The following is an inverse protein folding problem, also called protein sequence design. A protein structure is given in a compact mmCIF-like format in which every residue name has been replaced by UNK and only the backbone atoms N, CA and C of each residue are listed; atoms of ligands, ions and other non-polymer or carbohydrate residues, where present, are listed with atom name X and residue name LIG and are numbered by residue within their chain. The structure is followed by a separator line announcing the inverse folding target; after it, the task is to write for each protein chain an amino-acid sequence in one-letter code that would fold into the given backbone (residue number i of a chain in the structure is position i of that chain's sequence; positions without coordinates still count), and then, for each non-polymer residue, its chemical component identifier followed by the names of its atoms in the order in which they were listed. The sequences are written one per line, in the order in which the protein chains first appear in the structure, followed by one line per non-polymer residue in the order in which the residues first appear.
data_IF_568999110628
#
_entry.id   IF_568999110628
#
_cell.length_a   1.000
_cell.length_b   1.000
_cell.length_c   1.000
_cell.angle_alpha   90.00
_cell.angle_beta   90.00
_cell.angle_gamma   90.00
#
_symmetry.space_group_name_H-M   'P 1'
#
loop_
_entity.id
_entity.type
_entity.pdbx_description
1 polymer ?
#
# COMPACT_ATOMS: atom_id res chain seq x y z
N UNK A 1 8.48 -5.12 -15.48
CA UNK A 1 7.31 -4.21 -15.72
C UNK A 1 8.07 -2.97 -14.75
N UNK A 2 8.04 -1.58 -15.14
CA UNK A 2 8.75 -0.33 -14.37
C UNK A 2 7.85 -0.27 -13.47
N UNK A 3 8.69 0.62 -12.41
CA UNK A 3 7.37 1.53 -11.31
C UNK A 3 6.62 1.98 -11.96
N UNK A 4 7.08 3.11 -13.14
CA UNK A 4 6.27 4.27 -13.51
C UNK A 4 4.83 3.26 -14.14
N UNK A 5 5.00 2.21 -14.81
CA UNK A 5 4.14 1.83 -15.84
C UNK A 5 3.08 1.02 -14.60
N UNK A 6 3.54 0.49 -13.89
CA UNK A 6 2.51 0.08 -12.68
C UNK A 6 2.06 1.16 -11.91
N UNK A 7 2.10 2.36 -11.94
CA UNK A 7 1.63 3.22 -11.17
C UNK A 7 0.31 3.83 -12.13
N UNK A 8 0.99 4.04 -13.42
CA UNK A 8 -0.07 4.07 -14.66
C UNK A 8 -1.00 3.27 -14.43
N UNK A 9 -1.34 1.97 -14.39
CA UNK A 9 -1.89 1.08 -14.31
C UNK A 9 -2.86 1.11 -13.06
N UNK A 10 -2.39 1.67 -12.08
CA UNK A 10 -2.94 1.54 -10.98
C UNK A 10 -4.07 3.08 -10.64
N UNK A 11 -3.50 3.87 -11.99
CA UNK A 11 -4.58 4.82 -11.62
C UNK A 11 -5.67 4.80 -12.39
N UNK A 12 -4.88 3.78 -13.82
CA UNK A 12 -6.23 3.30 -14.70
C UNK A 12 -8.02 2.42 -14.17
N UNK A 13 -7.15 1.77 -12.81
CA UNK A 13 -7.56 0.45 -12.44
C UNK A 13 -8.80 1.40 -11.98
N UNK A 14 -8.35 2.20 -10.92
CA UNK A 14 -9.01 3.55 -9.98
C UNK A 14 -10.17 4.21 -10.57
N UNK A 15 -9.52 4.85 -11.50
CA UNK A 15 -10.57 5.82 -12.49
C UNK A 15 -11.55 4.73 -13.35
N UNK A 16 -11.25 3.39 -13.60
CA UNK A 16 -12.03 2.42 -13.57
C UNK A 16 -13.25 1.67 -12.47
N UNK A 17 -12.75 2.11 -11.34
CA UNK A 17 -13.28 1.50 -10.20
C UNK A 17 -13.31 0.07 -10.14
N UNK A 18 -12.27 -0.54 -11.03
CA UNK A 18 -11.15 -1.83 -10.57
C UNK A 18 -10.41 -1.53 -9.25
N UNK A 19 -10.59 -1.66 -7.67
CA UNK A 19 -9.97 -1.06 -6.85
C UNK A 19 -9.17 -1.89 -6.17
N UNK A 20 -9.44 -3.53 -6.32
CA UNK A 20 -8.34 -4.33 -6.51
C UNK A 20 -7.32 -4.84 -6.95
N UNK A 21 -7.82 -4.17 -8.37
CA UNK A 21 -7.20 -4.23 -9.45
C UNK A 21 -5.57 -3.18 -9.29
N UNK A 22 -6.64 -2.12 -9.10
CA UNK A 22 -5.51 -0.64 -8.44
C UNK A 22 -5.04 -1.17 -7.15
N UNK A 23 -5.17 -1.81 -6.32
CA UNK A 23 -4.48 -2.11 -5.22
C UNK A 23 -3.19 -2.75 -5.31
N UNK A 24 -3.29 -4.11 -6.10
CA UNK A 24 -2.29 -4.82 -6.76
C UNK A 24 -1.30 -4.13 -7.45
N UNK A 25 -2.06 -3.35 -8.27
CA UNK A 25 -0.54 -2.65 -9.38
C UNK A 25 -0.12 -1.73 -8.30
N UNK A 26 -0.91 -0.75 -7.15
CA UNK A 26 0.30 0.40 -6.42
C UNK A 26 0.83 -0.16 -5.49
N UNK A 27 0.77 -1.96 -5.04
CA UNK A 27 1.17 -2.33 -4.25
C UNK A 27 2.40 -2.94 -4.47
N UNK A 28 2.44 -3.53 -5.85
CA UNK A 28 3.62 -4.17 -6.53
C UNK A 28 4.27 -2.78 -7.21
N UNK A 29 4.09 -1.72 -7.10
CA UNK A 29 4.94 -0.32 -7.44
C UNK A 29 5.70 -0.19 -5.90
N UNK A 30 5.01 -0.08 -4.94
CA UNK A 30 5.49 0.09 -3.54
C UNK A 30 6.41 -0.47 -2.84
N UNK A 31 5.67 -2.23 -2.96
CA UNK A 31 7.08 -3.03 -2.95
C UNK A 31 8.57 -2.84 -3.48
N UNK A 32 8.14 -2.68 -4.44
CA UNK A 32 9.97 -2.75 -5.27
C UNK A 32 10.29 -1.07 -4.83
N UNK A 33 9.78 -0.26 -4.28
CA UNK A 33 10.13 0.91 -3.77
C UNK A 33 10.99 0.94 -2.67
N UNK A 34 9.89 0.22 -1.69
CA UNK A 34 10.51 -0.07 -0.42
C UNK A 34 11.36 -1.04 -0.19
N UNK A 35 12.12 -1.88 -1.50
CA UNK A 35 13.20 -2.73 -1.68
C UNK A 35 13.94 -2.10 -1.99
N UNK A 36 13.96 -0.89 -2.93
CA UNK A 36 15.13 0.29 -3.25
C UNK A 36 16.01 1.54 -2.31
N UNK A 37 14.87 1.32 -1.32
CA UNK A 37 14.84 2.03 -0.11
C UNK A 37 16.07 1.37 1.15
N UNK A 38 15.43 -0.11 1.36
CA UNK A 38 15.76 -0.86 2.23
C UNK A 38 16.06 -1.98 1.87
N UNK A 39 17.15 -2.19 1.38
CA UNK A 39 17.47 -3.93 0.27
C UNK A 39 18.33 -5.02 1.36
N UNK A 40 18.39 -4.46 2.22
CA UNK A 40 18.66 -5.44 3.49
C UNK A 40 17.67 -5.99 4.70
N UNK A 41 16.77 -5.49 4.37
CA UNK A 41 15.37 -6.05 4.73
C UNK A 41 14.95 -7.44 4.43
N UNK A 42 14.79 -7.75 6.60
CA UNK A 42 14.64 -9.39 6.24
C UNK A 42 13.26 -10.02 5.34
N UNK A 43 12.36 -9.47 4.88
CA UNK A 43 11.52 -9.72 4.02
C UNK A 43 11.12 -8.06 3.14
N UNK A 44 9.71 -8.67 2.49
CA UNK A 44 9.42 -7.61 1.83
C UNK A 44 8.24 -7.06 2.43
N UNK A 45 7.53 -7.50 3.47
CA UNK A 45 6.92 -6.98 4.28
C UNK A 45 7.60 -6.52 5.27
N UNK A 46 9.13 -6.84 5.99
CA UNK A 46 9.54 -5.39 6.57
C UNK A 46 9.49 -4.50 5.95
N UNK A 47 10.26 -4.46 4.23
CA UNK A 47 10.65 -3.45 3.89
C UNK A 47 9.49 -2.40 3.29
N UNK A 48 8.52 -2.98 3.04
CA UNK A 48 6.95 -2.24 3.29
C UNK A 48 6.38 -1.55 4.52
N UNK A 49 6.62 -2.12 5.45
CA UNK A 49 6.56 -1.85 7.04
C UNK A 49 7.27 -0.46 7.34
N UNK A 50 8.22 -0.43 6.78
CA UNK A 50 9.83 0.63 7.12
C UNK A 50 9.21 1.32 6.01
N UNK A 51 8.36 1.76 4.60
CA UNK A 51 8.24 2.47 3.54
C UNK A 51 7.50 3.44 4.14
N UNK A 52 5.98 2.56 4.64
CA UNK A 52 4.87 2.92 4.95
C UNK A 52 4.87 4.05 6.61
N UNK A 53 6.28 3.49 7.38
CA UNK A 53 6.41 4.45 8.53
C UNK A 53 6.97 5.39 8.30
N UNK A 54 8.06 5.54 7.12
CA UNK A 54 8.16 7.05 6.83
C UNK A 54 7.10 8.12 6.24
N UNK A 55 6.52 7.61 5.48
CA UNK A 55 5.60 8.14 4.93
C UNK A 55 4.28 8.09 5.84
N UNK A 56 4.18 7.99 6.95
CA UNK A 56 3.03 8.20 7.76
C UNK A 56 2.38 9.74 7.84
N UNK A 57 2.80 10.19 7.87
CA UNK A 57 2.57 11.58 7.31
C UNK A 57 1.60 11.53 6.16
N UNK A 58 1.90 11.38 5.09
CA UNK A 58 1.11 10.93 3.86
C UNK A 58 -0.03 10.11 3.78
N UNK A 59 0.23 9.26 4.84
CA UNK A 59 -1.63 8.42 4.67
C UNK A 59 -2.14 9.28 5.75
N UNK A 60 -1.99 9.99 6.74
CA UNK A 60 -2.50 11.16 7.54
C UNK A 60 -2.80 10.16 8.86
N UNK A 61 -1.80 9.62 9.17
CA UNK A 61 -1.63 8.77 10.53
C UNK A 61 -0.60 8.77 11.17
N UNK A 62 -0.41 9.15 12.83
CA UNK A 62 0.92 8.47 13.15
C UNK A 62 1.19 7.49 13.10
N UNK A 63 3.19 7.05 13.36
CA UNK A 63 3.32 5.91 12.65
C UNK A 63 2.98 5.13 13.87
N UNK A 64 2.52 5.31 15.13
CA UNK A 64 2.11 3.97 15.91
C UNK A 64 1.00 3.77 15.49
N UNK A 65 0.02 4.41 14.79
CA UNK A 65 -1.53 4.07 14.36
C UNK A 65 -1.68 3.06 12.85
N UNK A 66 -0.17 2.73 12.49
CA UNK A 66 0.29 1.60 11.72
C UNK A 66 0.00 0.63 11.91
N UNK A 67 0.38 0.02 13.44
CA UNK A 67 0.26 -1.33 13.93
C UNK A 67 -0.75 -1.60 15.05
N UNK A 68 -1.61 -2.72 14.45
CA UNK A 68 -2.79 -2.87 14.52
C UNK A 68 -2.57 -4.04 15.61
N UNK A 69 -2.55 -4.05 17.20
CA UNK A 69 -2.02 -4.79 18.21
C UNK A 69 -3.14 -6.35 18.47
N UNK A 70 -4.36 -5.67 17.58
CA UNK A 70 -5.04 -7.29 18.07
C UNK A 70 -5.90 -7.53 17.10
N UNK A 71 -4.79 -7.44 15.58
CA UNK A 71 -5.04 -8.03 14.36
C UNK A 71 -3.83 -9.05 13.73
N UNK A 72 -4.36 -10.56 13.73
CA UNK A 72 -3.27 -11.28 13.58
C UNK A 72 -2.62 -11.57 14.33
N UNK A 73 -2.85 -11.21 15.68
CA UNK A 73 -1.63 -11.49 16.95
C UNK A 73 -0.59 -10.17 17.41
N UNK A 74 -1.22 -9.23 16.31
CA UNK A 74 0.03 -7.86 16.43
C UNK A 74 0.79 -8.04 15.13
N UNK A 75 -0.21 -6.90 13.81
CA UNK A 75 0.26 -6.69 12.27
C UNK A 75 1.01 -5.45 12.21
N UNK A 76 1.80 -4.80 11.47
CA UNK A 76 2.12 -3.57 10.80
C UNK A 76 0.86 -3.46 9.91
N UNK A 77 0.57 -2.18 9.55
CA UNK A 77 -0.06 -2.03 8.38
C UNK A 77 0.83 -2.78 7.29
N UNK A 78 2.10 -2.63 6.83
CA UNK A 78 2.76 -3.08 5.72
C UNK A 78 3.08 -4.48 5.38
N UNK A 79 3.18 -4.84 6.93
CA UNK A 79 2.89 -6.45 6.86
C UNK A 79 1.12 -7.26 6.21
N UNK A 80 0.46 -6.24 6.49
CA UNK A 80 -1.14 -6.86 6.26
C UNK A 80 -0.79 -6.43 4.65
N UNK A 81 -0.30 -5.21 3.85
CA UNK A 81 -0.74 -5.29 2.85
C UNK A 81 0.40 -5.67 1.98
N UNK A 82 1.23 -6.37 2.22
CA UNK A 82 2.57 -7.29 1.52
C UNK A 82 1.62 -8.37 1.50
N UNK A 83 0.84 -9.36 2.41
CA UNK A 83 -0.10 -10.29 2.64
C UNK A 83 -1.29 -9.93 1.50
N UNK A 84 -1.65 -8.70 1.93
CA UNK A 84 -2.86 -8.87 0.59
C UNK A 84 -1.97 -8.67 -0.88
N UNK A 85 -0.98 -7.94 -1.19
CA UNK A 85 -0.35 -8.13 -2.37
C UNK A 85 0.17 -9.83 -2.73
N UNK A 86 0.57 -10.55 -2.20
CA UNK A 86 1.00 -12.03 -2.54
C UNK A 86 -0.50 -12.65 -2.80
N UNK A 87 -1.61 -12.43 -1.78
CA UNK A 87 -2.95 -12.79 -1.83
C UNK A 87 -3.31 -12.51 -3.68
N UNK A 88 -3.35 -11.48 -3.37
CA UNK A 88 -4.20 -10.62 -4.73
C UNK A 88 -3.24 -11.42 -6.35
N UNK A 89 -1.90 -11.19 -6.17
CA UNK A 89 -0.81 -11.94 -7.21
C UNK A 89 -1.46 -13.28 -7.51
N UNK A 90 -1.31 -14.32 -6.51
CA UNK A 90 -1.49 -15.94 -6.39
C UNK A 90 -2.97 -16.21 -6.73
N UNK A 91 -3.96 -15.61 -6.59
CA UNK A 91 -5.19 -15.89 -6.22
C UNK A 91 -6.34 -14.64 -7.12
N UNK A 92 -5.72 -13.38 -6.97
CA UNK A 92 -6.74 -12.27 -7.34
C UNK A 92 -7.84 -11.76 -6.43
N UNK A 93 -7.72 -12.43 -5.37
CA UNK A 93 -8.76 -11.81 -4.34
C UNK A 93 -7.60 -11.26 -3.03
N UNK A 94 -8.57 -10.81 -2.39
CA UNK A 94 -7.80 -10.42 -0.74
C UNK A 94 -7.58 -11.09 -0.22
N UNK A 95 -7.06 -11.29 1.37
CA UNK A 95 -7.44 -12.32 1.99
C UNK A 95 -8.62 -12.50 2.99
N UNK A 96 -9.32 -13.37 3.21
CA UNK A 96 -10.33 -13.30 3.62
C UNK A 96 -10.75 -12.04 5.29
N UNK A 97 -9.72 -12.22 5.68
CA UNK A 97 -9.94 -11.11 6.66
C UNK A 97 -9.09 -9.56 6.34
N UNK A 98 -9.24 -9.26 4.96
CA UNK A 98 -8.84 -8.14 4.63
C UNK A 98 -9.82 -7.65 3.61
N UNK A 99 -10.41 -6.21 3.54
CA UNK A 99 -11.35 -5.90 2.31
C UNK A 99 -10.90 -4.42 2.89
N UNK A 100 -11.39 -3.65 1.71
CA UNK A 100 -11.47 -2.54 1.64
C UNK A 100 -12.78 -1.53 1.43
N UNK A 101 -12.69 -0.63 1.91
CA UNK A 101 -14.37 0.22 2.49
C UNK A 101 -14.31 1.38 1.65
N UNK A 102 -15.56 2.34 1.37
CA UNK A 102 -15.36 3.56 0.81
C UNK A 102 -15.02 4.42 2.18
N UNK A 103 -14.38 5.23 1.54
CA UNK A 103 -13.86 6.57 2.44
C UNK A 103 -13.17 7.48 1.84
N UNK A 104 -12.57 8.75 1.80
CA UNK A 104 -12.04 9.49 1.93
C UNK A 104 -10.63 9.74 2.09
N UNK A 105 -10.94 9.39 3.73
CA UNK A 105 -9.67 9.79 4.39
C UNK A 105 -9.44 8.32 5.06
N UNK A 106 -8.15 7.82 5.62
CA UNK A 106 -7.28 7.05 5.41
C UNK A 106 -8.62 5.99 7.44
N UNK A 107 -9.05 5.32 7.33
CA UNK A 107 -9.39 4.39 8.30
C UNK A 107 -9.48 2.99 8.18
N UNK A 108 -9.34 2.36 9.42
CA UNK A 108 -9.45 1.14 9.36
C UNK A 108 -10.02 1.05 10.47
N UNK A 109 -11.34 -0.07 9.85
CA UNK A 109 -12.60 -0.41 10.30
C UNK A 109 -12.03 -1.57 11.06
N UNK A 110 -12.97 -2.26 12.24
CA UNK A 110 -12.79 -3.24 12.46
C UNK A 110 -14.37 -3.79 12.62
N UNK A 111 -14.67 -4.86 12.17
CA UNK A 111 -15.70 -5.06 11.30
C UNK A 111 -15.65 -6.57 12.58
N UNK A 112 -14.74 -7.51 13.18
CA UNK A 112 -15.04 -8.07 13.61
C UNK A 112 -13.76 -8.63 14.52
N UNK A 113 -13.28 -9.34 15.34
CA UNK A 113 -11.97 -9.83 15.96
C UNK A 113 -10.95 -10.01 15.05
N UNK A 114 -11.62 -10.96 14.17
CA UNK A 114 -10.34 -11.39 12.65
C UNK A 114 -10.84 -10.91 11.45
N UNK A 115 -11.08 -9.55 11.53
CA UNK A 115 -11.79 -8.85 9.83
C UNK A 115 -11.38 -7.07 9.93
N UNK A 116 -10.73 -6.91 8.98
CA UNK A 116 -10.70 -5.25 9.05
C UNK A 116 -11.00 -4.73 7.75
N UNK A 117 -11.64 -3.76 7.69
CA UNK A 117 -11.77 -2.89 6.20
C UNK A 117 -10.70 -1.73 6.49
N UNK A 118 -10.01 -1.78 5.22
CA UNK A 118 -9.27 -0.51 5.26
C UNK A 118 -9.78 0.31 4.09
N UNK A 119 -9.40 1.73 4.41
CA UNK A 119 -10.21 2.79 3.16
C UNK A 119 -9.49 3.07 1.82
N UNK A 120 -10.81 2.83 1.11
CA UNK A 120 -9.88 2.45 -0.06
C UNK A 120 -9.15 3.93 -0.76
N UNK A 121 -9.24 5.45 -0.03
CA UNK A 121 -8.78 5.70 -0.32
C UNK A 121 -6.46 5.56 -0.21
N UNK A 122 -6.22 4.87 0.50
CA UNK A 122 -5.03 3.95 0.74
C UNK A 122 -4.83 4.28 -1.01
N UNK A 123 -5.21 3.21 -1.69
CA UNK A 123 -4.97 3.54 -3.00
C UNK A 123 -4.17 4.76 -3.50
N UNK A 124 -4.66 5.77 -3.86
CA UNK A 124 -4.40 7.07 -4.24
C UNK A 124 -3.38 7.61 -3.29
N UNK A 125 -3.19 7.80 -1.93
CA UNK A 125 -2.47 7.59 -0.90
C UNK A 125 -0.91 6.80 -1.37
N UNK A 126 -1.25 5.84 -1.72
CA UNK A 126 -0.19 4.91 -1.85
C UNK A 126 1.08 5.54 -3.44
N UNK A 127 0.12 5.87 -4.56
CA UNK A 127 0.11 5.87 -5.87
C UNK A 127 1.29 7.40 -5.37
N UNK A 128 0.85 8.54 -4.21
CA UNK A 128 1.66 9.62 -3.95
C UNK A 128 2.90 9.43 -3.10
N UNK A 129 2.63 8.28 -2.45
CA UNK A 129 4.16 7.82 -1.71
C UNK A 129 4.84 7.26 -3.30
N UNK A 130 4.75 6.69 -3.52
CA UNK A 130 5.54 6.15 -4.88
C UNK A 130 6.05 6.99 -5.97
N UNK A 131 5.38 8.31 -6.22
CA UNK A 131 5.81 9.15 -6.82
C UNK A 131 6.75 10.25 -6.19
N UNK A 132 6.66 10.38 -5.03
CA UNK A 132 7.30 10.90 -4.31
C UNK A 132 8.65 10.85 -3.80
N UNK A 133 8.61 9.33 -3.90
CA UNK A 133 10.04 8.79 -3.56
C UNK A 133 11.45 9.18 -3.96
N UNK A 134 12.50 9.76 -3.01
CA UNK A 134 13.63 9.81 -4.19
C UNK A 134 14.26 8.97 -4.75
N UNK A 135 13.87 7.81 -4.24
CA UNK A 135 14.44 6.31 -5.32
C UNK A 135 13.70 5.98 -6.52
N UNK A 136 12.74 7.22 -6.53
CA UNK A 136 12.09 6.73 -7.94
C UNK A 136 11.68 8.06 -8.91
N UNK A 137 12.72 8.80 -8.13
CA UNK A 137 12.85 10.66 -8.85
C UNK A 137 12.83 10.00 -10.39
N UNK A 138 13.65 9.16 -11.10
CA UNK A 138 14.20 9.37 -12.77
C UNK A 138 12.38 8.95 -13.10
N UNK A 139 11.99 8.26 -12.83
CA UNK A 139 10.58 7.87 -13.48
C UNK A 139 9.58 8.01 -13.10
N UNK A 140 9.87 9.66 -12.10
CA UNK A 140 8.69 10.50 -12.13
C UNK A 140 9.50 11.92 -11.91
N UNK A 141 10.02 12.46 -12.98
CA UNK A 141 10.40 13.47 -13.13
C UNK A 141 9.81 15.02 -12.63
N UNK A 142 10.12 15.86 -11.98
CA UNK A 142 9.17 16.42 -11.47
C UNK A 142 8.05 18.03 -12.76
N UNK A 143 7.56 17.99 -12.77
CA UNK A 143 7.28 19.42 -13.58
C UNK A 143 7.62 20.49 -13.70
N UNK A 144 8.02 21.36 -14.45
CA UNK A 144 8.73 22.72 -15.12
C UNK A 144 7.37 23.00 -14.59
N UNK A 145 7.13 24.61 -14.00
CA UNK A 145 6.12 25.13 -14.61
C UNK A 145 6.90 26.60 -15.10
#
# INVERSE_FOLDING_TARGET
MSIQSRIKDAETFWQENRKEEALLAVLSAANDTARRRYPQAKSGGEALAFLLTDAAGQLGQPAPDLFDWTFRGGASLGEVLYDAYRSLLQTGKLPPDVELAPGSEFQVQILDGNRRAYSECLIPRLVEIVRQAPENRKEFPKRRR
#
